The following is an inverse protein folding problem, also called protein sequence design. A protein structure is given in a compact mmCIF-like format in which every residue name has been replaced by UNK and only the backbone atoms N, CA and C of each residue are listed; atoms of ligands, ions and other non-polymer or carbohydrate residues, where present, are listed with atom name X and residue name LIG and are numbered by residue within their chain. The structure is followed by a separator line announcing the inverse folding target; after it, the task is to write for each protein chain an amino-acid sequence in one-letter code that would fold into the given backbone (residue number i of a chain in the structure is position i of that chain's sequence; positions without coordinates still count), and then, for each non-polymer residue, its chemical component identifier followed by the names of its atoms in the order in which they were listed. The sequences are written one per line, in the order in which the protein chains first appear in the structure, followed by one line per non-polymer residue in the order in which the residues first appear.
data_IF_653695900503
#
_entry.id   IF_653695900503
#
_cell.length_a   1.000
_cell.length_b   1.000
_cell.length_c   1.000
_cell.angle_alpha   90.00
_cell.angle_beta   90.00
_cell.angle_gamma   90.00
#
_symmetry.space_group_name_H-M   'P 1'
#
loop_
_entity.id
_entity.type
_entity.pdbx_description
1 polymer ?
#
# COMPACT_ATOMS: atom_id res chain seq x y z
N UNK A 1 11.47 0.07 1.54
CA UNK A 1 9.77 0.07 2.60
C UNK A 1 8.96 -1.08 1.47
N UNK A 2 8.43 -1.80 1.80
CA UNK A 2 6.84 -2.67 1.34
C UNK A 2 5.78 -1.89 1.36
N UNK A 3 4.49 -2.18 0.92
CA UNK A 3 3.40 -1.47 1.27
C UNK A 3 2.29 -2.58 0.65
N UNK A 4 1.73 -2.71 1.78
CA UNK A 4 0.97 -4.32 1.91
C UNK A 4 1.42 -5.20 1.88
N UNK A 5 1.22 -6.12 1.98
CA UNK A 5 1.57 -7.90 1.92
C UNK A 5 0.34 -9.18 1.97
N UNK A 6 -0.03 -8.87 0.85
CA UNK A 6 -0.81 -9.89 0.52
C UNK A 6 -1.14 -11.44 -0.16
N UNK A 7 -1.83 -11.99 -0.36
CA UNK A 7 -1.59 -13.06 -0.93
C UNK A 7 -0.43 -13.04 -2.15
N UNK A 8 0.30 -14.13 -2.74
CA UNK A 8 1.51 -14.25 -3.04
C UNK A 8 2.48 -13.55 -3.21
N UNK A 9 3.00 -12.54 -2.12
CA UNK A 9 3.82 -11.47 -2.33
C UNK A 9 5.34 -11.83 -1.74
N UNK A 10 5.35 -13.19 -1.68
CA UNK A 10 6.62 -13.95 -1.40
C UNK A 10 7.01 -14.83 -2.55
N UNK A 11 5.86 -14.98 -3.09
CA UNK A 11 5.93 -15.27 -5.04
C UNK A 11 6.74 -13.95 -5.66
N UNK A 12 5.71 -12.54 -5.77
CA UNK A 12 6.01 -11.67 -6.01
C UNK A 12 7.29 -11.14 -6.30
N UNK A 13 7.91 -11.17 -5.09
CA UNK A 13 9.34 -10.72 -4.73
C UNK A 13 10.46 -11.31 -5.06
N UNK A 14 9.88 -12.66 -5.54
CA UNK A 14 10.68 -14.16 -6.28
C UNK A 14 10.89 -13.44 -7.47
N UNK A 15 9.90 -13.27 -7.80
CA UNK A 15 9.47 -12.84 -9.35
C UNK A 15 10.84 -12.00 -10.05
N UNK A 16 10.34 -11.20 -8.98
CA UNK A 16 10.72 -9.59 -9.14
C UNK A 16 12.48 -9.26 -9.14
N UNK A 17 12.93 -10.30 -8.57
CA UNK A 17 14.27 -10.80 -7.76
C UNK A 17 14.63 -9.71 -7.14
N UNK A 18 13.45 -9.30 -5.87
CA UNK A 18 13.78 -8.76 -4.75
C UNK A 18 14.09 -9.72 -3.66
N UNK A 19 15.30 -9.63 -2.81
CA UNK A 19 15.63 -9.97 -1.46
C UNK A 19 15.25 -10.04 -0.52
N UNK A 20 14.36 -10.81 0.16
CA UNK A 20 13.27 -10.24 1.57
C UNK A 20 14.17 -10.13 2.60
N UNK A 21 15.75 -10.09 2.41
CA UNK A 21 16.33 -9.42 3.76
C UNK A 21 16.53 -7.93 3.38
N UNK A 22 16.64 -7.59 2.54
CA UNK A 22 16.64 -5.46 1.91
C UNK A 22 15.51 -5.16 2.45
N UNK A 23 13.95 -5.93 2.92
CA UNK A 23 12.87 -5.02 3.31
C UNK A 23 12.96 -4.51 4.49
N UNK A 24 12.89 -3.49 5.36
CA UNK A 24 12.88 -3.35 6.93
C UNK A 24 12.00 -2.95 6.71
N UNK A 25 10.95 -2.80 6.25
CA UNK A 25 9.77 -1.95 6.26
C UNK A 25 8.95 -2.15 5.50
N UNK A 26 7.40 -2.70 6.40
CA UNK A 26 6.41 -2.83 5.74
C UNK A 26 4.86 -1.93 6.83
N UNK A 27 4.38 -1.49 5.26
CA UNK A 27 2.95 -0.62 5.92
C UNK A 27 2.00 -1.70 5.41
N UNK A 28 0.92 -1.49 5.98
CA UNK A 28 -0.14 -2.15 6.12
C UNK A 28 -1.85 -1.17 5.70
N UNK A 29 -2.05 -0.89 4.73
CA UNK A 29 -3.07 0.39 4.41
C UNK A 29 -4.47 -0.45 4.92
N UNK A 30 -4.67 -1.25 4.49
CA UNK A 30 -6.28 -2.06 5.41
C UNK A 30 -6.10 -3.72 5.71
N UNK A 31 -7.01 -4.14 5.66
CA UNK A 31 -7.31 -5.49 6.37
C UNK A 31 -7.92 -6.21 5.11
N UNK A 32 -8.37 -6.02 4.33
CA UNK A 32 -8.66 -6.80 3.37
C UNK A 32 -7.97 -7.93 3.01
N UNK A 33 -8.23 -9.31 2.85
CA UNK A 33 -6.89 -10.03 2.14
C UNK A 33 -5.91 -10.16 1.86
N UNK A 34 -5.94 -9.44 0.37
CA UNK A 34 -5.55 -9.14 -0.66
C UNK A 34 -4.45 -8.26 -0.26
N UNK A 35 -4.65 -7.49 0.76
CA UNK A 35 -3.48 -6.66 1.16
C UNK A 35 -2.23 -7.11 2.32
N UNK A 36 -2.67 -8.03 3.49
CA UNK A 36 -2.24 -8.70 4.56
C UNK A 36 -2.05 -10.18 4.43
N UNK A 37 -2.67 -10.89 4.07
CA UNK A 37 -2.58 -12.73 4.42
C UNK A 37 -1.31 -12.87 4.13
N UNK A 38 -0.62 -12.70 3.31
CA UNK A 38 0.44 -12.89 3.06
C UNK A 38 1.91 -13.08 3.92
N UNK A 39 1.59 -11.98 4.83
CA UNK A 39 2.36 -11.21 5.57
C UNK A 39 2.98 -12.52 7.04
N UNK A 40 2.21 -13.44 7.13
CA UNK A 40 2.79 -14.66 8.14
C UNK A 40 3.57 -15.26 7.12
N UNK A 41 3.22 -15.63 5.62
CA UNK A 41 4.53 -16.42 4.75
C UNK A 41 5.77 -15.25 4.23
N UNK A 42 5.51 -14.19 4.25
CA UNK A 42 6.53 -13.61 4.11
C UNK A 42 7.41 -13.36 5.22
N UNK A 43 7.02 -13.26 6.17
CA UNK A 43 7.90 -13.79 7.49
C UNK A 43 8.91 -14.92 7.79
N UNK A 44 8.04 -15.96 7.75
CA UNK A 44 8.64 -17.32 7.28
C UNK A 44 10.14 -17.46 6.47
N UNK A 45 9.71 -16.67 4.84
CA UNK A 45 10.55 -16.62 3.89
C UNK A 45 11.66 -15.30 4.19
N UNK A 46 11.73 -14.95 5.25
CA UNK A 46 13.11 -13.69 5.93
C UNK A 46 13.59 -14.50 6.20
N UNK A 47 12.93 -15.38 8.11
CA UNK A 47 13.74 -15.89 8.27
C UNK A 47 14.59 -16.67 7.58
N UNK A 48 14.09 -17.91 6.55
CA UNK A 48 14.69 -18.63 5.83
C UNK A 48 15.61 -18.16 4.97
N UNK A 49 15.72 -17.12 4.42
CA UNK A 49 16.84 -16.38 3.90
C UNK A 49 17.10 -15.34 4.47
N UNK A 50 17.93 -15.59 5.97
CA UNK A 50 18.35 -15.37 7.29
C UNK A 50 18.47 -14.03 7.92
N UNK A 51 17.55 -13.52 7.42
CA UNK A 51 17.55 -11.95 8.01
C UNK A 51 17.95 -11.54 9.01
N UNK A 52 19.05 -10.46 8.86
CA UNK A 52 19.07 -10.11 10.60
C UNK A 52 18.91 -8.91 11.29
N UNK A 53 18.53 -8.47 9.92
CA UNK A 53 17.97 -6.19 10.48
C UNK A 53 16.78 -6.16 10.80
N UNK A 54 16.47 -5.82 11.68
CA UNK A 54 14.79 -5.21 12.61
C UNK A 54 13.61 -5.07 11.10
N UNK A 55 12.46 -5.61 11.40
CA UNK A 55 11.84 -5.49 10.90
C UNK A 55 10.45 -4.42 11.43
N UNK A 56 10.30 -3.26 10.91
CA UNK A 56 9.36 -2.37 11.12
C UNK A 56 7.86 -2.77 10.42
N UNK A 57 6.77 -2.92 10.87
CA UNK A 57 5.57 -3.02 10.41
C UNK A 57 4.54 -2.06 11.02
N UNK A 58 4.40 -1.01 10.07
CA UNK A 58 3.87 0.22 10.26
C UNK A 58 1.90 -0.13 9.69
N UNK A 59 1.16 -0.33 11.31
CA UNK A 59 -0.19 -0.25 10.78
C UNK A 59 -1.28 0.61 11.45
N UNK A 60 -1.84 0.93 11.30
CA UNK A 60 -2.87 2.23 11.88
C UNK A 60 -3.30 1.75 13.31
N UNK A 61 -2.94 2.53 14.28
CA UNK A 61 -3.40 2.56 16.13
C UNK A 61 -4.42 1.39 16.20
N UNK A 62 -5.63 1.58 16.20
CA UNK A 62 -6.62 0.58 15.98
C UNK A 62 -6.37 -0.99 15.55
N UNK A 63 -5.67 -1.03 14.56
CA UNK A 63 -5.21 -2.26 14.19
C UNK A 63 -4.52 -3.61 14.48
N UNK A 64 -3.17 -2.45 15.54
CA UNK A 64 -2.06 -3.07 16.09
C UNK A 64 -2.46 -4.85 17.20
N UNK A 65 -3.22 -4.15 17.56
CA UNK A 65 -3.34 -5.50 18.53
C UNK A 65 -4.13 -6.81 17.87
N UNK A 66 -4.90 -6.48 16.81
CA UNK A 66 -5.37 -7.12 16.30
C UNK A 66 -4.24 -8.04 15.32
N UNK A 67 -3.27 -7.28 14.51
CA UNK A 67 -2.17 -7.88 13.55
C UNK A 67 -1.47 -9.02 14.79
N UNK A 68 -1.13 -8.49 16.24
CA UNK A 68 -0.55 -8.82 16.80
C UNK A 68 -0.80 -9.80 17.16
N UNK A 69 -2.38 -10.36 17.55
CA UNK A 69 -3.18 -11.59 17.86
C UNK A 69 -3.02 -12.68 16.15
N UNK A 70 -2.88 -11.76 15.02
CA UNK A 70 -2.75 -12.68 13.72
C UNK A 70 -1.87 -13.51 13.91
N UNK A 71 -0.88 -12.50 13.77
CA UNK A 71 0.83 -13.11 13.68
C UNK A 71 0.58 -14.05 14.72
N UNK A 72 0.74 -13.78 16.01
CA UNK A 72 0.72 -15.09 17.11
C UNK A 72 -0.21 -16.70 17.03
N UNK A 73 -0.99 -16.21 16.18
CA UNK A 73 -2.09 -17.14 16.48
C UNK A 73 -1.16 -18.00 15.16
N UNK A 74 -0.65 -17.01 13.70
CA UNK A 74 0.05 -18.04 12.78
C UNK A 74 1.34 -18.51 13.29
N UNK A 75 1.38 -18.30 14.36
CA UNK A 75 2.55 -19.41 15.19
C UNK A 75 3.91 -18.27 14.50
N UNK A 76 4.37 -16.71 14.51
CA UNK A 76 5.15 -15.96 14.42
C UNK A 76 5.24 -15.76 15.64
N UNK A 77 6.51 -16.32 16.25
CA UNK A 77 6.60 -16.01 17.56
C UNK A 77 8.20 -15.61 17.64
N UNK A 78 7.96 -14.41 18.47
CA UNK A 78 9.77 -13.30 18.21
C UNK A 78 11.12 -14.19 18.50
N UNK A 79 10.76 -15.16 19.38
CA UNK A 79 11.86 -15.95 20.13
C UNK A 79 12.19 -17.21 19.01
N UNK A 80 11.79 -17.18 17.86
CA UNK A 80 12.15 -17.85 16.68
C UNK A 80 12.45 -17.30 15.70
N UNK A 81 12.73 -16.17 15.66
CA UNK A 81 13.60 -15.13 14.28
C UNK A 81 14.68 -14.63 14.84
N UNK A 82 15.53 -14.48 14.14
CA UNK A 82 16.73 -13.85 14.22
C UNK A 82 16.56 -12.72 14.36
N UNK A 83 15.65 -11.92 13.78
CA UNK A 83 15.90 -10.40 13.55
C UNK A 83 14.24 -9.78 14.29
N UNK A 84 14.37 -8.79 14.58
CA UNK A 84 13.40 -8.31 15.87
C UNK A 84 12.02 -7.42 14.70
N UNK A 85 10.91 -8.29 14.57
CA UNK A 85 9.84 -8.20 14.53
C UNK A 85 8.90 -7.31 14.91
N UNK A 86 8.84 -5.58 15.07
CA UNK A 86 8.22 -4.81 15.43
C UNK A 86 6.91 -4.33 15.17
N UNK A 87 5.81 -4.21 15.67
CA UNK A 87 4.71 -3.75 15.23
C UNK A 87 4.74 -2.01 15.59
N UNK A 88 4.84 -1.52 14.57
CA UNK A 88 4.30 0.00 14.92
C UNK A 88 3.34 0.92 14.69
N UNK A 89 2.82 1.22 15.86
CA UNK A 89 1.18 1.72 15.77
C UNK A 89 1.36 3.12 15.18
N UNK A 90 0.72 3.69 14.02
CA UNK A 90 1.07 4.74 13.45
C UNK A 90 -0.69 5.24 13.34
N UNK A 91 -0.76 6.79 13.53
CA UNK A 91 -2.02 7.51 13.62
C UNK A 91 -1.51 8.37 12.21
N UNK A 92 -2.71 9.00 11.98
CA UNK A 92 -3.34 9.89 10.68
C UNK A 92 -2.51 12.02 11.23
N UNK A 93 -2.08 12.35 9.59
CA UNK A 93 -0.78 13.40 9.81
C UNK A 93 0.14 13.62 10.62
N UNK A 94 0.41 12.80 11.33
CA UNK A 94 2.11 12.34 11.87
C UNK A 94 3.18 12.50 10.90
N UNK A 95 4.11 13.01 10.90
CA UNK A 95 5.57 12.82 9.66
C UNK A 95 6.16 11.39 10.15
N UNK A 96 6.31 10.62 9.38
CA UNK A 96 6.62 8.86 10.29
C UNK A 96 7.78 8.91 9.34
N UNK A 97 9.42 9.04 10.00
CA UNK A 97 10.43 8.61 8.96
C UNK A 97 11.12 7.10 9.30
N UNK A 98 10.75 6.54 8.41
CA UNK A 98 11.59 5.03 8.57
C UNK A 98 13.08 4.86 8.27
N UNK A 99 13.36 5.83 7.79
CA UNK A 99 14.87 5.83 7.43
C UNK A 99 15.07 7.74 6.96
N UNK A 100 16.63 7.72 6.48
CA UNK A 100 16.86 9.26 6.79
C UNK A 100 16.32 9.89 5.26
N UNK A 101 16.21 8.96 4.23
CA UNK A 101 15.57 9.47 2.74
C UNK A 101 14.42 9.27 2.48
N UNK A 102 13.67 8.59 3.60
CA UNK A 102 11.99 8.03 3.14
C UNK A 102 11.36 8.44 4.43
N UNK A 103 10.13 9.49 4.08
CA UNK A 103 9.54 9.49 5.47
C UNK A 103 8.02 9.60 4.44
N UNK A 104 6.67 9.16 5.36
CA UNK A 104 5.25 9.43 4.87
C UNK A 104 4.65 10.03 5.96
N UNK A 105 3.79 10.26 5.38
CA UNK A 105 2.26 10.83 5.89
C UNK A 105 0.95 10.12 5.67
N UNK A 106 -0.05 9.88 6.61
CA UNK A 106 -0.89 8.52 6.15
C UNK A 106 -2.02 9.57 6.37
N UNK A 107 -3.01 9.30 5.79
CA UNK A 107 -5.09 9.71 5.76
C UNK A 107 -5.78 8.73 5.89
N UNK A 108 -6.63 8.83 6.56
CA UNK A 108 -7.64 7.62 6.43
C UNK A 108 -8.68 7.85 4.78
N UNK A 109 -8.91 7.39 4.16
CA UNK A 109 -9.67 7.18 2.99
C UNK A 109 -11.41 6.59 3.16
N UNK A 110 -11.70 6.44 2.00
CA UNK A 110 -13.37 6.07 2.67
C UNK A 110 -13.64 4.27 1.92
N UNK A 111 -12.64 3.84 1.54
CA UNK A 111 -12.91 2.31 1.16
C UNK A 111 -13.32 1.38 2.10
N UNK A 112 -13.26 1.40 2.98
CA UNK A 112 -14.47 0.69 3.72
C UNK A 112 -15.46 1.05 4.63
N UNK A 113 -15.77 2.22 4.76
CA UNK A 113 -16.87 3.02 5.09
C UNK A 113 -18.42 2.06 4.84
N UNK A 114 -18.37 1.40 4.01
CA UNK A 114 -19.37 0.37 3.37
C UNK A 114 -19.35 -0.33 4.37
N UNK A 115 -18.97 -1.15 4.84
CA UNK A 115 -19.27 -2.23 5.66
C UNK A 115 -19.62 -1.42 6.95
N UNK A 116 -19.85 -0.09 7.79
CA UNK A 116 -20.10 0.50 8.72
C UNK A 116 -21.53 -0.16 9.32
N UNK A 117 -22.68 -0.31 8.76
CA UNK A 117 -23.88 -1.02 8.95
C UNK A 117 -23.33 -2.58 9.40
N UNK A 118 -23.07 -3.57 8.71
CA UNK A 118 -22.41 -4.66 8.44
C UNK A 118 -21.75 -5.15 10.25
N UNK A 119 -21.23 -3.92 10.90
CA UNK A 119 -19.99 -3.74 11.80
C UNK A 119 -20.66 -2.88 13.03
N UNK A 120 -21.58 -3.07 13.31
CA UNK A 120 -22.20 -1.63 14.10
C UNK A 120 -22.04 -3.07 15.41
N UNK A 121 -22.68 -4.02 15.57
CA UNK A 121 -22.31 -5.01 16.64
C UNK A 121 -21.32 -5.56 17.18
N UNK A 122 -20.12 -5.49 16.23
CA UNK A 122 -18.99 -5.88 16.74
C UNK A 122 -17.85 -4.78 17.15
N UNK A 123 -18.16 -3.84 17.17
CA UNK A 123 -17.11 -2.42 17.37
C UNK A 123 -16.02 -2.95 16.57
N UNK A 124 -15.95 -3.35 15.60
CA UNK A 124 -14.82 -3.07 14.47
C UNK A 124 -14.43 -1.74 14.27
N UNK A 125 -13.19 -1.35 14.16
CA UNK A 125 -12.58 -0.11 13.66
C UNK A 125 -13.02 -0.81 12.07
N UNK A 126 -13.18 0.49 11.49
CA UNK A 126 -12.80 0.37 9.80
C UNK A 126 -11.87 1.61 9.33
N UNK A 127 -10.58 1.38 8.91
CA UNK A 127 -9.64 2.16 8.84
C UNK A 127 -9.01 1.50 7.27
N UNK A 128 -9.22 2.15 6.39
CA UNK A 128 -8.20 2.24 5.12
C UNK A 128 -7.13 3.49 4.86
N UNK A 129 -6.00 3.11 4.44
CA UNK A 129 -5.26 4.07 4.46
C UNK A 129 -4.52 5.14 3.46
N UNK A 130 -4.63 6.06 2.86
CA UNK A 130 -3.99 6.37 1.66
C UNK A 130 -2.54 7.26 2.08
N UNK A 131 -1.17 7.05 1.53
CA UNK A 131 -0.63 7.37 1.92
C UNK A 131 0.41 8.24 1.30
N UNK A 132 0.99 9.50 1.74
CA UNK A 132 2.08 10.50 0.54
C UNK A 132 3.45 9.69 1.38
N UNK A 133 4.47 9.35 0.43
CA UNK A 133 5.59 9.04 0.40
C UNK A 133 6.56 11.16 0.30
N UNK A 134 8.18 10.66 0.75
CA UNK A 134 8.44 12.13 0.59
C UNK A 134 9.59 10.70 0.42
N UNK A 135 10.23 10.54 -0.57
CA UNK A 135 11.39 9.68 -0.78
C UNK A 135 12.90 10.74 -2.11
N UNK A 136 13.84 11.30 -2.23
CA UNK A 136 14.73 11.89 -2.46
C UNK A 136 14.32 13.26 -2.77
N UNK A 137 13.07 14.00 -2.00
CA UNK A 137 12.92 15.13 -2.15
C UNK A 137 11.80 15.41 -3.07
N UNK A 138 11.32 13.49 -3.95
CA UNK A 138 9.80 13.69 -4.22
C UNK A 138 8.83 13.39 -3.71
N UNK A 139 7.75 13.40 -3.78
CA UNK A 139 6.70 13.14 -3.46
C UNK A 139 5.55 11.99 -4.23
N UNK A 140 5.43 10.79 -3.64
CA UNK A 140 4.27 10.12 -4.12
C UNK A 140 3.34 9.85 -3.44
N UNK A 141 2.18 10.00 -3.91
CA UNK A 141 0.40 9.90 -3.50
C UNK A 141 0.32 8.30 -3.71
N UNK A 142 -0.06 7.63 -3.13
CA UNK A 142 -0.49 6.01 -3.22
C UNK A 142 -1.86 5.86 -2.51
N UNK A 143 -3.03 5.71 -3.12
CA UNK A 143 -4.43 5.73 -2.63
C UNK A 143 -4.42 4.95 -1.19
N UNK A 144 -3.71 3.66 -2.19
CA UNK A 144 -4.51 1.91 -1.56
C UNK A 144 -5.59 2.14 -2.53
N UNK A 145 -6.69 0.99 -2.20
CA UNK A 145 -7.90 1.08 -2.48
C UNK A 145 -8.80 2.39 -2.03
N UNK A 146 -9.24 2.67 -2.33
CA UNK A 146 -10.62 4.19 -2.40
C UNK A 146 -11.90 3.64 -2.25
N UNK A 147 -12.66 4.36 -1.93
CA UNK A 147 -14.11 4.32 -1.95
C UNK A 147 -15.02 4.91 -2.39
N UNK A 148 -14.01 6.75 -2.89
CA UNK A 148 -14.77 7.07 -4.07
C UNK A 148 -13.49 8.49 -4.89
N UNK A 149 -13.86 9.77 -5.62
CA UNK A 149 -13.04 9.98 -5.72
C UNK A 149 -12.71 11.38 -4.79
N UNK A 150 -13.77 11.43 -4.19
CA UNK A 150 -12.94 12.31 -2.91
C UNK A 150 -11.58 12.22 -2.03
N UNK A 151 -11.51 10.51 -2.08
CA UNK A 151 -10.41 10.31 -1.79
C UNK A 151 -8.83 10.39 -2.49
N UNK A 152 -9.39 10.76 -3.76
CA UNK A 152 -8.16 11.54 -4.89
C UNK A 152 -7.38 12.35 -4.38
N UNK A 153 -8.40 13.60 -3.40
CA UNK A 153 -8.06 15.11 -2.74
C UNK A 153 -7.52 14.85 -1.74
N UNK A 154 -6.96 13.51 -1.00
CA UNK A 154 -6.39 13.88 0.54
C UNK A 154 -5.28 14.41 0.05
N UNK A 155 -4.55 14.23 -0.61
CA UNK A 155 -3.01 15.11 -0.92
C UNK A 155 -2.95 16.24 -1.92
N UNK A 156 -2.96 17.30 -1.82
CA UNK A 156 -2.76 17.86 -2.69
C UNK A 156 -1.25 18.52 -3.55
N UNK A 157 -0.56 18.06 -3.36
CA UNK A 157 0.91 18.13 -3.74
C UNK A 157 1.86 17.02 -3.90
N UNK A 158 2.17 16.57 -5.16
CA UNK A 158 2.71 14.98 -5.56
C UNK A 158 3.07 14.97 -6.82
N UNK A 159 4.46 14.72 -6.78
CA UNK A 159 4.93 14.20 -8.19
C UNK A 159 4.63 12.98 -9.12
N UNK A 160 3.87 12.24 -8.14
CA UNK A 160 3.45 10.68 -8.48
C UNK A 160 2.02 10.51 -8.39
N UNK A 161 1.23 9.71 -8.45
CA UNK A 161 0.36 9.79 -8.04
C UNK A 161 0.11 8.33 -8.37
N UNK A 162 -0.24 7.17 -7.47
CA UNK A 162 0.01 5.77 -7.98
C UNK A 162 -1.37 5.29 -6.97
N UNK A 163 -2.24 4.94 -8.11
CA UNK A 163 -3.94 4.86 -7.68
C UNK A 163 -4.63 3.46 -8.30
N UNK A 164 -5.32 3.14 -7.84
CA UNK A 164 -6.35 1.94 -8.10
C UNK A 164 -7.51 2.90 -9.24
N UNK A 165 -8.15 1.31 -10.03
CA UNK A 165 -9.21 1.58 -10.99
C UNK A 165 -10.13 0.47 -10.97
N UNK A 166 -10.06 -0.16 -9.79
CA UNK A 166 -11.46 -1.05 -9.35
C UNK A 166 -12.56 -0.06 -8.83
N UNK A 167 -12.42 0.38 -8.29
CA UNK A 167 -13.55 1.44 -7.11
C UNK A 167 -14.23 2.40 -7.55
N UNK A 168 -13.24 3.37 -8.41
CA UNK A 168 -12.94 4.41 -9.18
C UNK A 168 -13.00 4.33 -10.57
N UNK A 169 -13.73 5.32 -11.48
CA UNK A 169 -14.18 4.96 -13.06
C UNK A 169 -12.42 6.08 -13.11
N UNK A 170 -12.33 5.47 -14.45
CA UNK A 170 -10.95 6.15 -15.26
C UNK A 170 -11.61 7.58 -15.38
N UNK A 171 -12.76 8.13 -15.75
CA UNK A 171 -13.14 9.15 -15.74
C UNK A 171 -13.45 10.16 -14.21
N UNK A 172 -13.57 9.48 -13.41
CA UNK A 172 -13.28 9.76 -12.23
C UNK A 172 -11.84 10.30 -11.64
N UNK A 173 -11.10 9.08 -11.96
CA UNK A 173 -9.82 9.56 -11.89
C UNK A 173 -9.52 11.04 -12.39
N UNK A 174 -9.26 11.06 -13.64
CA UNK A 174 -8.64 12.16 -14.87
C UNK A 174 -9.55 13.41 -14.22
N UNK A 175 -10.72 13.37 -13.61
CA UNK A 175 -11.31 14.64 -13.03
C UNK A 175 -11.17 14.89 -11.82
N UNK A 176 -10.63 13.67 -10.71
CA UNK A 176 -10.45 14.06 -9.29
C UNK A 176 -8.78 14.17 -9.11
N UNK A 177 -7.98 14.24 -9.96
CA UNK A 177 -6.54 14.72 -9.94
C UNK A 177 -6.65 16.19 -9.90
N UNK A 178 -5.91 16.54 -8.60
CA UNK A 178 -5.78 17.43 -8.50
C UNK A 178 -4.56 18.29 -8.92
N UNK A 179 -3.23 17.51 -8.79
CA UNK A 179 -2.16 18.09 -9.98
C UNK A 179 -2.02 17.44 -10.93
N UNK A 180 -2.61 18.41 -12.04
CA UNK A 180 -2.72 17.89 -13.33
C UNK A 180 -1.29 17.78 -14.18
N UNK A 181 0.17 17.91 -13.43
CA UNK A 181 1.49 18.05 -14.09
C UNK A 181 1.54 16.80 -13.74
N UNK A 182 1.28 15.50 -12.37
CA UNK A 182 1.82 14.70 -11.97
C UNK A 182 2.09 13.08 -12.71
N UNK A 183 2.54 13.15 -12.47
CA UNK A 183 2.20 11.33 -13.40
C UNK A 183 1.55 10.39 -12.39
N UNK A 184 0.99 9.84 -13.10
CA UNK A 184 -0.34 9.25 -12.58
C UNK A 184 -0.25 7.50 -13.19
N UNK A 185 0.22 6.27 -12.15
CA UNK A 185 -0.20 5.31 -12.23
C UNK A 185 -1.14 4.51 -11.63
N UNK A 186 -2.03 3.82 -13.14
CA UNK A 186 -2.94 2.97 -12.57
C UNK A 186 -3.01 1.50 -12.36
N UNK A 187 -3.02 1.56 -11.44
CA UNK A 187 -2.49 -0.36 -10.41
C UNK A 187 -4.33 -0.39 -9.83
N UNK A 188 -4.71 -2.31 -9.44
CA UNK A 188 -5.50 -2.40 -8.84
C UNK A 188 -6.71 -2.73 -10.10
N UNK A 189 -6.56 -3.13 -11.32
CA UNK A 189 -7.19 -3.08 -12.16
C UNK A 189 -7.79 -4.95 -12.60
N UNK A 190 -9.10 -4.84 -12.86
CA UNK A 190 -9.80 -5.97 -12.88
C UNK A 190 -9.50 -6.31 -14.30
N UNK A 191 -8.92 -7.64 -14.86
CA UNK A 191 -8.91 -8.37 -15.66
C UNK A 191 -9.91 -7.92 -16.96
N UNK A 192 -11.07 -7.78 -16.51
CA UNK A 192 -12.19 -7.52 -17.50
C UNK A 192 -12.27 -6.03 -17.86
N UNK A 193 -11.54 -4.98 -17.54
CA UNK A 193 -11.00 -3.44 -17.65
C UNK A 193 -10.19 -2.93 -18.57
N UNK A 194 -9.09 -3.68 -18.45
CA UNK A 194 -7.57 -3.88 -18.75
C UNK A 194 -7.87 -3.32 -20.42
N UNK A 195 -8.57 -3.90 -21.03
CA UNK A 195 -8.75 -3.58 -22.37
C UNK A 195 -9.21 -2.05 -22.49
N UNK A 196 -10.24 -2.18 -22.28
CA UNK A 196 -10.91 -0.97 -22.55
C UNK A 196 -9.75 0.54 -21.67
N UNK A 197 -9.50 0.09 -20.63
CA UNK A 197 -8.44 1.32 -19.86
C UNK A 197 -6.87 1.60 -20.96
N UNK A 198 -6.72 0.09 -21.57
CA UNK A 198 -6.02 0.28 -22.03
C UNK A 198 -6.13 1.40 -23.35
N UNK A 199 -7.40 1.09 -24.33
CA UNK A 199 -7.56 1.99 -25.11
C UNK A 199 -8.01 3.55 -24.77
N UNK A 200 -8.47 3.59 -23.77
CA UNK A 200 -8.44 5.10 -23.03
C UNK A 200 -7.14 6.02 -23.01
N UNK A 201 -6.61 5.38 -22.13
CA UNK A 201 -4.99 5.66 -22.01
C UNK A 201 -4.09 6.14 -23.54
N UNK A 202 -4.41 5.52 -24.24
CA UNK A 202 -3.45 5.85 -25.63
C UNK A 202 -2.90 6.94 -25.31
N UNK A 203 -1.13 6.88 -25.48
CA UNK A 203 -0.65 8.36 -25.54
C UNK A 203 -0.90 9.38 -25.90
N UNK A 204 -1.58 9.40 -26.96
CA UNK A 204 -1.90 10.53 -27.75
C UNK A 204 -2.87 11.33 -27.03
N UNK A 205 -4.12 11.04 -25.95
CA UNK A 205 -4.61 11.62 -25.24
C UNK A 205 -4.10 11.55 -24.00
N UNK A 206 -3.45 10.90 -23.22
CA UNK A 206 -3.00 11.41 -21.74
C UNK A 206 -1.29 11.11 -21.07
N UNK A 207 -0.16 11.91 -21.92
CA UNK A 207 0.68 11.05 -21.69
C UNK A 207 1.29 11.36 -20.31
N UNK A 208 0.06 11.66 -19.16
CA UNK A 208 0.98 11.37 -18.03
C UNK A 208 0.69 10.31 -17.55
N UNK A 209 -0.93 9.58 -17.78
CA UNK A 209 -1.25 7.98 -17.03
C UNK A 209 -0.97 7.33 -17.84
N UNK A 210 -0.31 6.16 -16.77
CA UNK A 210 0.46 4.63 -17.39
C UNK A 210 -0.10 3.88 -16.73
N UNK A 211 -0.84 2.74 -17.64
CA UNK A 211 -1.31 1.88 -16.90
C UNK A 211 0.33 1.07 -16.15
N UNK A 212 -0.31 0.48 -14.82
CA UNK A 212 0.71 -0.65 -14.40
C UNK A 212 0.87 -1.36 -14.53
N UNK A 213 2.14 -2.31 -14.58
CA UNK A 213 2.02 -3.64 -15.14
C UNK A 213 3.13 -4.32 -14.04
N UNK A 214 3.10 -5.74 -13.31
CA UNK A 214 3.84 -6.37 -12.65
C UNK A 214 5.26 -6.01 -12.37
N UNK A 215 6.09 -5.48 -11.98
CA UNK A 215 7.22 -5.51 -11.69
C UNK A 215 7.77 -4.28 -12.89
N UNK A 216 6.85 -3.70 -12.53
CA UNK A 216 7.14 -1.69 -12.92
C UNK A 216 7.84 -0.97 -12.20
N UNK A 217 9.20 -0.58 -12.46
CA UNK A 217 10.03 0.03 -12.09
C UNK A 217 10.10 1.43 -12.38
N UNK A 218 9.68 2.67 -11.72
CA UNK A 218 9.71 3.80 -11.58
C UNK A 218 11.04 4.55 -11.90
N UNK A 219 11.90 4.54 -12.76
CA UNK A 219 13.01 5.34 -12.81
C UNK A 219 13.14 6.70 -12.57
N UNK A 220 13.70 7.67 -11.75
CA UNK A 220 13.75 8.71 -12.27
C UNK A 220 15.45 9.31 -13.48
N UNK A 221 15.26 10.04 -14.40
CA UNK A 221 16.04 10.75 -15.53
C UNK A 221 16.44 11.78 -14.39
#
# INVERSE_FOLDING_TARGET
MLVDAGDGISRALLSSNIPYNIIDGILITHFHPDHFTGLPGLLVQMKMAKKETPLDIYVHASKAGFLEDFLFNSYILQDRYDFNIRIKSIDTFFDIKPADDLSFVVQENSHIDKYRESVLSRNLSLVSLSVLFSVDGRKIFYTGDIGDKADLELFNRYDYLITESTHVTYEEIVTGILNKEAKVYLTHINDSDEEELQNKIKPAHNPSIVLATDGLVIEEK
#
